data_IF_789537482539
#
_entry.id   IF_789537482539
#
_cell.length_a   1.000
_cell.length_b   1.000
_cell.length_c   1.000
_cell.angle_alpha   90.00
_cell.angle_beta   90.00
_cell.angle_gamma   90.00
#
_symmetry.space_group_name_H-M   'P 1'
#
loop_
_entity.id
_entity.type
_entity.pdbx_description
1 polymer ?
#
# COMPACT_ATOMS: atom_id res chain seq x y z
N UNK A 1 -7.03 70.02 58.20
CA UNK A 1 -8.30 69.76 57.42
C UNK A 1 -7.15 68.85 56.14
N UNK A 2 -7.44 67.17 56.46
CA UNK A 2 -6.22 66.46 55.62
C UNK A 2 -7.09 65.34 54.70
N UNK A 3 -7.27 65.08 53.79
CA UNK A 3 -8.42 64.06 53.52
C UNK A 3 -7.53 62.47 53.29
N UNK A 4 -8.36 62.13 54.46
CA UNK A 4 -7.87 60.36 53.37
C UNK A 4 -8.03 60.59 51.99
N UNK A 5 -7.13 59.60 51.80
CA UNK A 5 -7.06 58.84 50.68
C UNK A 5 -6.94 57.49 50.35
N UNK A 6 -8.26 56.45 50.22
CA UNK A 6 -8.37 55.02 50.45
C UNK A 6 -8.02 54.38 49.63
N UNK A 7 -6.62 53.36 49.62
CA UNK A 7 -5.94 52.69 48.48
C UNK A 7 -6.63 51.29 48.45
N UNK A 8 -7.56 51.46 47.58
CA UNK A 8 -7.81 50.51 47.21
C UNK A 8 -7.26 48.84 46.11
N UNK A 9 -6.90 48.26 47.48
CA UNK A 9 -5.90 47.29 46.74
C UNK A 9 -6.86 46.15 45.52
N UNK A 10 -6.24 46.24 44.33
CA UNK A 10 -6.75 45.22 43.87
C UNK A 10 -6.19 43.91 43.70
N UNK A 11 -6.71 42.86 43.92
CA UNK A 11 -6.30 41.37 44.06
C UNK A 11 -6.08 41.25 42.86
N UNK A 12 -5.07 40.68 41.89
CA UNK A 12 -5.69 39.87 40.60
C UNK A 12 -5.24 38.47 41.00
N UNK A 13 -6.25 37.37 40.67
CA UNK A 13 -6.14 35.95 40.72
C UNK A 13 -5.97 35.68 39.41
N UNK A 14 -4.40 35.38 39.31
CA UNK A 14 -4.07 34.57 38.65
C UNK A 14 -4.86 32.86 38.51
N UNK A 15 -6.04 32.78 37.71
CA UNK A 15 -6.69 31.49 37.53
C UNK A 15 -5.58 30.54 36.55
N UNK A 16 -4.40 30.08 36.60
CA UNK A 16 -3.89 29.10 36.33
C UNK A 16 -4.92 27.79 35.80
N UNK A 17 -5.42 27.68 34.73
CA UNK A 17 -5.63 27.01 34.11
C UNK A 17 -4.99 25.58 33.57
N UNK A 18 -4.78 24.62 34.50
CA UNK A 18 -4.10 23.23 34.47
C UNK A 18 -5.21 22.79 33.44
N UNK A 19 -4.76 22.79 31.93
CA UNK A 19 -4.95 21.85 31.20
C UNK A 19 -4.57 20.58 30.98
N UNK A 20 -5.35 19.83 31.93
CA UNK A 20 -4.85 18.24 31.84
C UNK A 20 -5.55 17.74 30.71
N UNK A 21 -4.61 17.69 29.99
CA UNK A 21 -4.22 16.78 28.26
C UNK A 21 -5.18 15.12 28.93
N UNK A 22 -6.36 15.24 28.51
CA UNK A 22 -6.97 13.43 28.62
C UNK A 22 -5.96 13.04 27.65
N UNK A 23 -5.35 12.46 28.14
CA UNK A 23 -4.92 11.24 26.94
C UNK A 23 -6.41 10.25 26.76
N UNK A 24 -6.53 10.43 25.16
CA UNK A 24 -7.39 9.87 24.20
C UNK A 24 -7.17 8.28 24.71
N UNK A 25 -8.33 7.45 24.92
CA UNK A 25 -7.83 6.40 24.67
C UNK A 25 -7.13 5.62 23.62
N UNK A 26 -6.03 4.50 23.87
CA UNK A 26 -5.04 4.61 23.01
C UNK A 26 -6.31 3.39 22.71
N UNK A 27 -5.99 3.85 21.04
CA UNK A 27 -7.23 2.65 20.20
C UNK A 27 -6.96 1.19 20.18
N UNK A 28 -7.65 0.43 19.85
CA UNK A 28 -7.31 -1.05 20.08
C UNK A 28 -6.36 -1.45 18.63
N UNK A 29 -5.09 -1.53 19.41
CA UNK A 29 -4.18 -2.13 17.86
C UNK A 29 -4.66 -3.41 17.21
N UNK A 30 -5.12 -2.91 15.63
CA UNK A 30 -5.31 -3.55 14.26
C UNK A 30 -4.23 -4.59 14.25
N UNK A 31 -5.06 -5.83 13.62
CA UNK A 31 -4.08 -7.01 13.39
C UNK A 31 -4.94 -8.07 12.40
N UNK A 32 -4.99 -7.26 11.23
CA UNK A 32 -6.01 -8.40 10.03
C UNK A 32 -5.80 -8.30 8.88
N UNK A 33 -6.06 -9.01 8.32
CA UNK A 33 -6.33 -8.82 6.77
C UNK A 33 -7.43 -8.06 6.53
N UNK A 34 -6.93 -7.33 5.34
CA UNK A 34 -8.20 -6.62 5.22
C UNK A 34 -8.44 -6.82 3.62
N UNK A 35 -7.76 -7.70 2.81
CA UNK A 35 -7.88 -7.88 1.80
C UNK A 35 -7.41 -9.18 1.13
N UNK A 36 -8.41 -10.35 1.06
CA UNK A 36 -7.90 -11.62 1.46
C UNK A 36 -8.01 -12.24 -0.14
N UNK A 37 -7.26 -12.59 -0.89
CA UNK A 37 -7.41 -13.09 -2.28
C UNK A 37 -5.79 -12.41 -3.21
N UNK A 38 -6.19 -11.93 -4.32
CA UNK A 38 -4.83 -11.15 -4.62
C UNK A 38 -5.01 -9.87 -4.88
N UNK A 39 -4.61 -9.32 -4.03
CA UNK A 39 -4.49 -7.85 -4.00
C UNK A 39 -3.24 -7.40 -3.31
N UNK A 40 -1.73 -7.55 -3.83
CA UNK A 40 -0.37 -7.28 -3.99
C UNK A 40 0.16 -5.50 -4.62
N UNK A 41 1.21 -5.92 -3.10
CA UNK A 41 2.16 -4.77 -3.45
C UNK A 41 0.64 -3.35 -3.17
N UNK A 42 0.41 -3.54 -2.02
CA UNK A 42 -0.51 -1.92 -1.64
C UNK A 42 0.87 -0.82 -1.33
N UNK A 43 -0.23 0.27 -2.22
CA UNK A 43 0.26 1.59 -1.68
C UNK A 43 -0.98 2.67 -0.79
N UNK A 44 -0.93 3.14 0.01
CA UNK A 44 -1.62 3.75 0.56
C UNK A 44 -1.28 5.34 0.46
N UNK A 45 -2.53 5.94 0.42
CA UNK A 45 -2.15 7.85 1.03
C UNK A 45 -3.29 7.61 1.87
N UNK A 46 -2.92 8.88 3.05
CA UNK A 46 -4.38 9.17 3.74
C UNK A 46 -4.14 10.94 3.18
N UNK A 47 -5.63 11.45 3.21
CA UNK A 47 -5.94 12.68 2.85
C UNK A 47 -7.25 13.02 3.94
N UNK A 48 -6.46 13.84 4.75
CA UNK A 48 -7.31 14.05 5.80
C UNK A 48 -7.60 12.83 7.08
N UNK A 49 -9.17 12.40 6.54
CA UNK A 49 -10.05 11.22 7.42
C UNK A 49 -10.11 10.13 6.47
N UNK A 50 -9.86 10.38 5.10
CA UNK A 50 -9.85 9.73 4.22
C UNK A 50 -8.69 9.02 3.70
N UNK A 51 -8.87 7.69 3.22
CA UNK A 51 -7.64 6.97 2.74
C UNK A 51 -8.01 6.20 1.56
N UNK A 52 -6.53 5.98 0.60
CA UNK A 52 -6.88 5.57 -0.50
C UNK A 52 -5.81 4.51 -0.57
N UNK A 53 -6.35 3.77 -1.71
CA UNK A 53 -5.21 1.91 -1.34
C UNK A 53 -5.17 1.82 -3.24
N UNK A 54 -4.50 1.20 -3.89
CA UNK A 54 -4.32 0.58 -4.84
C UNK A 54 -2.74 -0.59 -4.75
N UNK A 55 -3.34 -0.89 -5.84
CA UNK A 55 -2.48 -2.68 -5.82
C UNK A 55 -1.69 -2.76 -7.32
N UNK A 56 -1.15 -3.72 -7.10
CA UNK A 56 -0.30 -4.62 -8.91
C UNK A 56 -2.24 -4.85 -8.93
N UNK A 57 -1.84 -4.68 -10.84
CA UNK A 57 -3.14 -4.83 -11.69
C UNK A 57 -2.54 -5.96 -12.51
N UNK A 58 -1.36 -6.22 -12.95
CA UNK A 58 -0.73 -6.90 -13.94
C UNK A 58 -1.29 -6.99 -15.28
N UNK A 59 -1.99 -8.12 -15.52
CA UNK A 59 -2.02 -8.06 -17.14
C UNK A 59 -3.64 -7.46 -17.20
N UNK A 60 -4.64 -7.27 -16.07
CA UNK A 60 -5.71 -7.15 -16.27
C UNK A 60 -6.46 -5.58 -16.01
N UNK A 61 -7.34 -4.78 -16.99
CA UNK A 61 -8.26 -3.79 -17.38
C UNK A 61 -9.48 -3.85 -17.14
N UNK A 62 -10.17 -2.60 -16.68
CA UNK A 62 -9.20 -1.92 -16.45
C UNK A 62 -8.36 -1.57 -15.10
N UNK A 63 -7.12 -1.48 -14.79
CA UNK A 63 -6.10 -1.31 -14.20
C UNK A 63 -6.07 0.14 -12.55
N UNK A 64 -5.39 -0.24 -12.17
CA UNK A 64 -5.19 0.70 -10.57
C UNK A 64 -6.57 0.74 -10.15
N UNK A 65 -6.88 -0.11 -9.77
CA UNK A 65 -8.69 -0.04 -9.24
C UNK A 65 -8.08 0.55 -7.45
N UNK A 66 -9.16 1.75 -7.42
CA UNK A 66 -8.58 2.86 -6.41
C UNK A 66 -9.86 2.65 -5.14
N UNK A 67 -9.47 2.43 -4.19
CA UNK A 67 -10.13 2.19 -3.02
C UNK A 67 -10.61 3.29 -1.90
N UNK A 68 -11.36 3.38 -1.60
CA UNK A 68 -11.48 4.57 -0.18
C UNK A 68 -11.99 3.95 0.93
N UNK A 69 -11.53 4.33 2.38
CA UNK A 69 -11.97 3.95 3.60
C UNK A 69 -12.04 5.38 4.10
N UNK A 70 -12.70 5.34 5.49
CA UNK A 70 -12.38 6.08 6.57
C UNK A 70 -11.98 5.26 8.02
N UNK A 71 -11.70 4.67 7.71
CA UNK A 71 -11.36 3.46 9.14
C UNK A 71 -10.25 2.85 8.79
N UNK A 72 -10.02 2.24 7.53
CA UNK A 72 -8.65 1.65 7.15
C UNK A 72 -9.12 -0.09 7.34
N UNK A 73 -10.17 -0.33 7.55
CA UNK A 73 -10.52 -1.82 8.11
C UNK A 73 -12.20 -1.97 6.70
N UNK A 74 -12.76 -1.26 6.24
CA UNK A 74 -13.85 -1.36 5.37
C UNK A 74 -13.47 0.09 4.09
N UNK A 75 -13.76 -1.16 2.80
CA UNK A 75 -13.52 -0.39 1.74
C UNK A 75 -14.26 -0.28 1.24
N UNK A 76 -14.29 0.74 -0.28
CA UNK A 76 -15.42 0.43 -1.20
C UNK A 76 -14.26 0.78 -2.57
N UNK A 77 -14.53 0.29 -3.71
CA UNK A 77 -14.04 0.83 -4.85
C UNK A 77 -14.66 1.63 -5.34
N UNK A 78 -14.13 3.00 -5.87
CA UNK A 78 -14.74 3.86 -6.36
C UNK A 78 -13.56 4.65 -7.72
N UNK A 79 -12.66 3.90 -8.65
CA UNK A 79 -12.16 4.36 -9.84
C UNK A 79 -11.55 3.23 -9.98
N UNK A 80 -11.13 2.98 -11.69
CA UNK A 80 -10.42 2.48 -12.27
C UNK A 80 -9.55 3.62 -12.86
N UNK A 81 -7.83 3.33 -12.50
CA UNK A 81 -7.42 4.63 -12.65
C UNK A 81 -6.90 4.87 -14.66
N UNK A 82 -6.14 3.41 -15.02
CA UNK A 82 -6.02 3.27 -16.24
C UNK A 82 -6.93 2.37 -16.83
N UNK A 83 -7.37 3.02 -17.99
CA UNK A 83 -8.54 2.37 -19.06
C UNK A 83 -8.10 0.78 -19.62
N UNK A 84 -7.17 1.03 -20.14
CA UNK A 84 -6.49 -0.05 -21.31
C UNK A 84 -5.08 -0.51 -21.47
N UNK A 85 -4.79 -1.18 -21.96
CA UNK A 85 -2.67 -0.87 -22.25
C UNK A 85 -2.34 -2.72 -22.38
N UNK A 86 -1.16 -2.65 -23.23
CA UNK A 86 -0.80 -3.82 -23.51
C UNK A 86 0.48 -4.44 -22.74
N UNK A 87 0.61 -4.21 -21.86
CA UNK A 87 2.10 -4.34 -20.51
C UNK A 87 0.69 -4.63 -19.32
N UNK A 88 1.40 -5.70 -18.46
CA UNK A 88 1.47 -5.39 -17.36
C UNK A 88 1.66 -4.68 -16.41
N UNK A 89 0.93 -4.24 -15.48
CA UNK A 89 0.80 -3.22 -14.52
C UNK A 89 1.71 -3.74 -13.27
N UNK A 90 2.58 -3.25 -12.44
CA UNK A 90 3.58 -4.04 -11.36
C UNK A 90 3.29 -3.07 -10.15
N UNK A 91 3.54 -3.09 -9.24
CA UNK A 91 3.82 -2.13 -7.35
C UNK A 91 3.14 -1.08 -7.80
N UNK A 92 2.95 -0.05 -7.58
CA UNK A 92 1.95 1.61 -8.26
C UNK A 92 2.45 1.71 -6.73
N UNK A 93 2.65 3.22 -6.97
CA UNK A 93 2.60 4.29 -5.66
C UNK A 93 1.37 5.52 -5.88
N UNK A 94 1.04 5.27 -5.09
CA UNK A 94 -0.46 6.64 -5.09
C UNK A 94 0.20 8.21 -3.89
N UNK A 95 -0.04 9.50 -4.51
CA UNK A 95 0.69 10.22 -3.52
C UNK A 95 -0.19 11.27 -4.21
N UNK A 96 -0.81 12.26 -3.75
CA UNK A 96 -1.22 14.21 -3.30
C UNK A 96 -0.46 14.91 -3.34
N UNK A 97 0.45 15.86 -3.76
CA UNK A 97 1.17 16.97 -4.01
C UNK A 97 0.37 18.05 -4.97
N UNK A 98 0.16 19.02 -4.27
CA UNK A 98 -0.47 20.47 -4.26
C UNK A 98 -2.33 20.66 -4.79
N UNK A 99 -2.84 19.32 -3.74
CA UNK A 99 -4.21 18.89 -3.92
C UNK A 99 -4.31 17.59 -5.32
N UNK A 100 -3.65 18.12 -5.83
CA UNK A 100 -3.47 17.02 -7.26
C UNK A 100 -2.95 15.17 -6.74
N UNK A 101 -3.79 14.29 -7.11
CA UNK A 101 -3.26 12.79 -7.38
C UNK A 101 -2.99 12.30 -8.11
N UNK A 102 -1.56 11.37 -7.50
CA UNK A 102 -0.60 10.86 -8.93
C UNK A 102 -0.91 9.30 -8.16
N UNK A 103 -0.91 8.55 -9.37
CA UNK A 103 -0.29 7.06 -9.45
C UNK A 103 0.67 7.10 -10.42
N UNK A 104 1.87 6.50 -9.72
CA UNK A 104 3.12 6.35 -10.43
C UNK A 104 3.25 4.59 -10.50
N UNK A 105 3.13 4.26 -11.62
CA UNK A 105 3.19 3.19 -11.48
C UNK A 105 4.68 2.17 -12.92
N UNK A 106 5.19 0.90 -12.71
CA UNK A 106 5.84 0.47 -13.84
C UNK A 106 5.32 -0.77 -14.43
N UNK A 107 5.74 -0.75 -15.69
CA UNK A 107 5.11 -1.97 -16.75
C UNK A 107 6.09 -3.06 -16.79
N UNK A 108 5.83 -4.01 -16.85
CA UNK A 108 6.01 -5.44 -17.96
C UNK A 108 7.67 -4.65 -19.10
N UNK A 109 7.58 -3.68 -19.57
CA UNK A 109 8.37 -3.26 -20.52
C UNK A 109 9.35 -2.21 -20.02
N UNK A 110 9.40 -2.31 -18.41
CA UNK A 110 10.54 -1.71 -17.44
C UNK A 110 10.98 -0.03 -18.01
N UNK A 111 9.25 0.36 -17.82
CA UNK A 111 8.68 1.79 -18.44
C UNK A 111 8.28 1.90 -17.15
N UNK A 112 8.10 3.20 -16.82
CA UNK A 112 7.38 3.95 -15.24
C UNK A 112 6.82 4.82 -16.23
N UNK A 113 5.08 5.07 -15.82
CA UNK A 113 4.31 6.32 -16.15
C UNK A 113 3.95 6.69 -14.83
N UNK A 114 2.81 7.59 -15.11
CA UNK A 114 2.01 8.53 -14.22
C UNK A 114 0.64 9.02 -14.41
N UNK A 115 -0.13 8.75 -13.62
CA UNK A 115 -1.77 9.13 -14.00
C UNK A 115 -2.00 10.39 -12.94
N UNK A 116 -3.08 10.97 -13.53
CA UNK A 116 -3.25 12.34 -11.93
C UNK A 116 -4.68 12.55 -12.36
N UNK A 117 -5.71 13.13 -11.08
CA UNK A 117 -6.53 13.57 -10.85
C UNK A 117 -6.97 14.62 -9.89
N UNK A 118 -7.62 15.51 -10.13
CA UNK A 118 -7.91 16.64 -9.11
C UNK A 118 -9.00 15.86 -7.91
N UNK A 119 -9.55 14.38 -8.16
CA UNK A 119 -9.95 13.58 -7.41
C UNK A 119 -10.23 12.40 -7.28
N UNK A 120 -10.03 11.80 -6.19
CA UNK A 120 -9.53 10.22 -6.72
C UNK A 120 -10.25 9.42 -7.12
N UNK A 121 -11.84 9.37 -7.31
CA UNK A 121 -12.70 9.43 -7.86
C UNK A 121 -12.30 9.26 -9.67
N UNK A 122 -11.18 10.18 -9.93
CA UNK A 122 -11.02 11.16 -11.35
C UNK A 122 -12.13 11.59 -12.07
N UNK A 123 -12.32 12.12 -13.01
CA UNK A 123 -11.62 10.87 -14.41
C UNK A 123 -10.10 11.22 -13.71
N UNK A 124 -9.62 9.92 -14.23
CA UNK A 124 -7.97 10.34 -14.63
C UNK A 124 -7.42 10.35 -15.85
N UNK A 125 -5.98 11.29 -15.71
CA UNK A 125 -5.21 11.39 -16.98
C UNK A 125 -4.97 10.34 -17.84
N UNK A 126 -4.59 10.17 -18.89
CA UNK A 126 -3.71 9.62 -19.71
C UNK A 126 -2.49 8.76 -19.06
N UNK A 127 -2.05 7.98 -19.05
CA UNK A 127 -0.86 7.73 -19.05
C UNK A 127 0.16 8.60 -19.75
N UNK A 128 1.19 9.30 -18.84
CA UNK A 128 2.55 9.87 -19.10
C UNK A 128 3.62 9.15 -18.85
N UNK A 129 3.93 8.87 -19.91
CA UNK A 129 5.60 7.80 -19.60
C UNK A 129 6.37 9.16 -19.04
N UNK A 130 7.26 8.24 -18.23
CA UNK A 130 8.05 8.89 -17.87
C UNK A 130 9.83 8.05 -18.17
N UNK A 131 10.52 9.40 -18.55
CA UNK A 131 12.27 8.79 -18.65
C UNK A 131 12.91 8.45 -16.95
N UNK A 132 11.95 7.24 -16.43
CA UNK A 132 12.67 6.97 -15.39
C UNK A 132 12.45 5.18 -15.47
N UNK A 133 13.47 4.41 -15.57
CA UNK A 133 13.69 2.86 -15.71
C UNK A 133 13.66 2.31 -14.22
N UNK A 134 14.19 0.68 -13.90
CA UNK A 134 13.19 0.17 -12.63
C UNK A 134 12.40 0.19 -12.53
N UNK A 135 12.04 -0.51 -11.07
CA UNK A 135 10.24 -1.05 -10.53
C UNK A 135 9.78 -0.37 -9.60
N UNK A 136 8.45 -0.62 -9.03
CA UNK A 136 8.46 0.07 -7.78
C UNK A 136 8.62 1.20 -7.23
N UNK A 137 7.91 2.32 -8.20
CA UNK A 137 8.45 3.69 -7.77
C UNK A 137 7.72 3.99 -6.59
N UNK A 138 8.44 4.99 -5.44
CA UNK A 138 8.04 5.53 -4.94
C UNK A 138 8.37 7.15 -4.25
N UNK A 139 7.07 7.81 -4.43
CA UNK A 139 7.49 9.65 -4.69
C UNK A 139 7.15 10.32 -3.42
N UNK A 140 8.69 11.37 -3.19
CA UNK A 140 8.64 12.44 -2.03
C UNK A 140 9.22 13.49 -2.85
N UNK A 141 8.28 14.63 -2.10
CA UNK A 141 8.68 15.39 -1.90
C UNK A 141 9.84 15.99 -0.86
N UNK A 142 11.36 16.79 -1.32
CA UNK A 142 12.23 16.76 -0.53
C UNK A 142 11.87 17.89 0.42
N UNK A 143 13.10 17.98 1.28
CA UNK A 143 13.39 19.43 1.94
C UNK A 143 13.60 20.68 1.27
N UNK A 144 13.60 20.56 0.00
CA UNK A 144 14.07 22.07 -0.54
C UNK A 144 12.94 22.21 -1.41
N UNK A 145 11.77 21.47 -1.58
CA UNK A 145 10.56 21.49 -2.77
C UNK A 145 10.40 20.58 -3.52
N UNK A 146 11.21 20.28 -4.07
CA UNK A 146 12.02 19.48 -5.28
C UNK A 146 11.10 17.57 -5.04
N UNK A 147 10.83 17.27 -6.42
CA UNK A 147 10.38 16.25 -5.91
C UNK A 147 10.74 14.94 -6.95
N UNK A 148 11.31 14.12 -6.48
CA UNK A 148 11.95 12.72 -6.86
C UNK A 148 10.85 11.33 -6.76
N UNK A 149 11.40 10.49 -7.72
CA UNK A 149 10.59 9.54 -7.69
C UNK A 149 12.02 8.35 -7.68
N UNK A 150 11.53 7.31 -6.66
CA UNK A 150 12.51 6.24 -5.97
C UNK A 150 11.97 5.36 -6.92
N UNK A 151 13.16 3.88 -6.61
CA UNK A 151 12.82 3.14 -7.78
C UNK A 151 13.44 2.08 -7.16
N UNK A 152 13.39 0.48 -7.19
CA UNK A 152 14.30 -0.35 -6.55
C UNK A 152 15.95 -0.21 -6.86
N UNK A 153 16.37 -1.53 -5.81
CA UNK A 153 17.65 -1.26 -5.50
C UNK A 153 18.60 0.37 -4.84
N UNK A 154 17.58 1.03 -4.47
CA UNK A 154 17.66 2.16 -4.03
C UNK A 154 18.01 3.79 -4.60
N UNK A 155 18.02 3.50 -5.99
CA UNK A 155 18.23 4.52 -7.05
C UNK A 155 16.81 5.51 -6.64
N UNK A 156 17.35 7.05 -6.86
CA UNK A 156 16.36 8.01 -6.90
C UNK A 156 16.30 8.85 -8.15
N UNK A 157 15.43 9.17 -9.14
CA UNK A 157 15.70 10.49 -10.36
C UNK A 157 14.67 11.61 -9.41
N UNK A 158 15.36 13.03 -9.91
CA UNK A 158 14.88 13.83 -9.87
C UNK A 158 13.76 14.16 -10.81
N UNK A 159 12.55 14.71 -10.53
CA UNK A 159 11.21 15.17 -11.31
C UNK A 159 11.61 16.55 -11.30
N UNK A 160 10.27 16.67 -13.19
CA UNK A 160 10.05 18.28 -12.81
C UNK A 160 9.25 18.47 -11.92
N UNK A 161 8.92 19.79 -12.01
CA UNK A 161 7.91 20.08 -10.82
C UNK A 161 6.17 19.76 -10.35
N UNK A 162 6.02 20.16 -11.86
CA UNK A 162 4.27 19.19 -11.62
C UNK A 162 4.42 17.59 -12.21
N UNK A 163 5.74 16.83 -11.74
CA UNK A 163 5.83 15.29 -11.17
C UNK A 163 5.66 14.66 -12.54
N UNK A 164 5.74 15.09 -13.46
CA UNK A 164 5.00 14.47 -15.45
C UNK A 164 6.38 14.21 -16.21
N UNK A 165 7.61 14.19 -15.56
CA UNK A 165 9.03 13.38 -16.28
C UNK A 165 10.12 13.65 -15.52
N UNK A 166 11.11 12.66 -15.59
CA UNK A 166 12.50 13.26 -15.38
C UNK A 166 13.27 14.65 -15.41
N UNK A 167 13.44 15.53 -14.57
CA UNK A 167 14.43 16.16 -14.52
C UNK A 167 15.92 15.78 -14.67
N UNK A 168 16.45 14.94 -14.28
CA UNK A 168 18.01 14.52 -14.19
C UNK A 168 18.18 12.74 -14.02
N UNK A 169 19.66 12.41 -14.32
CA UNK A 169 19.61 11.04 -14.06
C UNK A 169 19.51 10.33 -12.87
N UNK A 170 19.50 9.11 -12.88
CA UNK A 170 19.05 8.36 -11.51
C UNK A 170 20.24 8.70 -11.05
N UNK A 171 20.25 8.78 -9.64
CA UNK A 171 21.64 8.18 -8.48
C UNK A 171 21.00 6.82 -7.64
N UNK A 172 21.84 6.46 -7.57
CA UNK A 172 21.76 5.43 -6.03
C UNK A 172 21.95 6.44 -5.27
N UNK A 173 21.45 6.50 -4.05
CA UNK A 173 21.16 7.06 -2.51
C UNK A 173 20.58 5.85 -1.38
N UNK A 174 20.45 4.69 -1.82
CA UNK A 174 20.56 3.56 -0.44
C UNK A 174 21.16 2.28 -1.19
N UNK A 175 21.69 1.56 -0.31
CA UNK A 175 21.94 -0.22 -0.52
C UNK A 175 21.46 -1.03 0.27
N UNK A 176 20.16 -0.68 0.85
CA UNK A 176 19.52 -1.90 1.69
C UNK A 176 20.24 -2.06 2.98
N UNK A 177 18.88 -2.79 3.86
CA UNK A 177 19.57 -3.64 5.00
C UNK A 177 19.89 -4.77 4.98
N UNK A 178 21.58 -4.93 5.56
CA UNK A 178 21.85 -6.51 5.20
C UNK A 178 21.40 -7.39 6.58
N UNK A 179 20.48 -8.34 5.38
CA UNK A 179 19.74 -9.48 6.83
C UNK A 179 20.98 -10.72 7.17
N UNK A 180 20.83 -11.64 8.08
CA UNK A 180 21.76 -12.17 8.03
C UNK A 180 21.88 -13.51 7.14
N UNK A 181 23.39 -13.85 6.78
CA UNK A 181 23.46 -14.36 5.31
C UNK A 181 23.01 -16.00 5.69
N UNK A 182 22.67 -16.62 7.09
CA UNK A 182 21.66 -17.54 7.43
C UNK A 182 20.28 -17.59 6.99
N UNK A 183 19.97 -16.26 6.79
CA UNK A 183 18.46 -16.51 6.28
C UNK A 183 18.06 -16.89 5.37
N UNK A 184 16.57 -18.05 4.66
CA UNK A 184 16.78 -18.67 3.34
C UNK A 184 15.67 -17.24 2.66
N UNK A 185 15.79 -16.94 1.48
CA UNK A 185 15.36 -15.66 0.78
C UNK A 185 15.40 -16.03 -0.70
N UNK A 186 14.72 -15.93 -1.58
CA UNK A 186 14.80 -15.62 -3.18
C UNK A 186 15.87 -14.92 -3.42
N UNK A 187 16.62 -13.74 -2.85
CA UNK A 187 17.39 -13.22 -3.09
C UNK A 187 17.80 -11.64 -2.36
N UNK A 188 18.53 -10.74 -2.32
CA UNK A 188 18.51 -9.74 -1.68
C UNK A 188 17.44 -8.76 -1.51
N UNK A 189 17.22 -8.33 -3.52
CA UNK A 189 15.99 -7.91 -3.91
C UNK A 189 15.18 -6.76 -3.43
N UNK A 190 16.34 -5.39 -3.19
CA UNK A 190 15.91 -4.10 -1.98
C UNK A 190 15.15 -3.65 -3.68
N UNK A 191 13.39 -3.66 -2.87
CA UNK A 191 12.54 -3.20 -3.77
C UNK A 191 11.13 -2.05 -2.90
N UNK A 192 10.28 -1.40 -3.46
CA UNK A 192 9.00 -1.16 -3.02
C UNK A 192 9.92 -0.11 -1.89
N UNK A 193 10.28 1.17 -2.03
CA UNK A 193 10.53 2.55 -2.04
C UNK A 193 9.39 2.92 -1.59
N UNK A 194 9.16 3.19 -0.19
CA UNK A 194 7.85 4.49 0.30
C UNK A 194 8.40 5.16 1.21
N UNK A 195 8.16 6.71 0.90
CA UNK A 195 8.87 7.59 1.78
C UNK A 195 7.63 8.36 2.47
N UNK A 196 7.69 9.12 3.74
CA UNK A 196 7.20 9.80 4.59
C UNK A 196 7.92 10.99 5.28
N UNK A 197 7.52 11.35 5.48
CA UNK A 197 8.10 12.80 6.75
C UNK A 197 7.53 12.62 7.89
N UNK A 198 8.05 12.58 9.18
CA UNK A 198 7.24 12.24 10.63
C UNK A 198 8.43 13.23 11.39
N UNK A 199 8.38 14.42 11.84
CA UNK A 199 8.89 15.19 12.82
C UNK A 199 10.11 15.70 11.70
N UNK A 200 11.67 15.54 12.37
CA UNK A 200 12.50 16.35 11.36
C UNK A 200 13.30 15.06 10.73
N UNK A 201 12.50 13.89 10.77
CA UNK A 201 12.98 12.79 9.63
C UNK A 201 12.21 12.44 8.58
N UNK A 202 12.92 12.27 7.70
CA UNK A 202 12.24 11.17 6.33
C UNK A 202 12.45 9.64 6.58
N UNK A 203 11.48 8.79 6.11
CA UNK A 203 11.68 7.43 6.96
C UNK A 203 11.75 7.09 4.93
N UNK A 204 12.39 5.99 4.85
CA UNK A 204 12.38 5.11 3.79
C UNK A 204 12.08 3.78 4.13
N UNK A 205 10.93 3.72 3.60
CA UNK A 205 10.20 2.01 3.89
C UNK A 205 10.78 0.87 2.41
N UNK A 206 11.24 -0.24 2.57
CA UNK A 206 11.49 -0.91 1.57
C UNK A 206 11.53 -2.06 2.06
N UNK A 207 10.80 -3.08 1.04
CA UNK A 207 11.14 -4.27 0.72
C UNK A 207 12.60 -5.10 0.63
N UNK A 208 12.81 -6.44 1.08
CA UNK A 208 14.24 -6.94 0.78
C UNK A 208 13.43 -8.56 0.90
N UNK A 209 14.45 -9.39 0.70
CA UNK A 209 14.34 -10.98 0.25
C UNK A 209 13.62 -11.53 -1.09
N UNK A 210 12.65 -11.05 -1.38
CA UNK A 210 11.83 -11.09 -2.67
C UNK A 210 10.55 -12.16 -2.46
N UNK A 211 9.32 -11.60 -3.10
CA UNK A 211 7.92 -12.39 -2.88
C UNK A 211 7.66 -14.00 -3.04
N UNK A 212 9.04 -14.15 -4.05
CA UNK A 212 8.68 -15.61 -5.02
C UNK A 212 9.27 -16.81 -4.39
N UNK A 213 10.18 -16.53 -3.13
CA UNK A 213 11.36 -17.20 -2.46
C UNK A 213 10.26 -17.98 -1.53
N UNK A 214 10.94 -18.72 -0.27
CA UNK A 214 10.42 -19.77 0.84
C UNK A 214 9.72 -18.96 1.33
N UNK A 215 8.91 -19.77 2.52
CA UNK A 215 7.79 -18.51 3.49
C UNK A 215 8.26 -17.70 4.24
N UNK A 216 10.16 -17.54 4.42
CA UNK A 216 10.69 -16.98 4.79
C UNK A 216 11.43 -15.40 4.69
N UNK A 217 11.07 -15.56 2.99
CA UNK A 217 11.84 -14.40 2.11
C UNK A 217 11.57 -13.29 2.26
N UNK A 218 10.66 -12.83 2.35
CA UNK A 218 10.15 -11.43 2.41
C UNK A 218 10.14 -10.56 3.50
N UNK A 219 10.15 -9.38 3.28
CA UNK A 219 10.58 -8.51 4.26
C UNK A 219 10.24 -7.16 4.37
N UNK A 220 9.87 -6.22 5.10
CA UNK A 220 9.71 -4.84 5.31
C UNK A 220 10.70 -4.24 6.41
N UNK A 221 11.35 -3.31 5.77
CA UNK A 221 12.67 -2.81 6.32
C UNK A 221 12.68 -1.25 6.54
N UNK A 222 13.10 -1.01 7.03
CA UNK A 222 12.79 0.49 7.48
C UNK A 222 14.65 1.30 7.91
N UNK A 223 14.87 2.43 7.38
CA UNK A 223 15.64 3.56 7.40
C UNK A 223 15.39 4.99 7.69
N UNK A 224 15.74 6.04 8.17
CA UNK A 224 15.81 7.49 8.07
C UNK A 224 16.97 7.85 7.67
N UNK A 225 16.52 9.30 7.35
CA UNK A 225 17.40 10.24 7.46
C UNK A 225 17.02 11.60 7.43
N UNK A 226 18.11 12.83 7.73
CA UNK A 226 17.48 13.69 8.10
C UNK A 226 17.09 15.20 6.47
N UNK A 227 17.60 14.17 5.42
CA UNK A 227 17.41 14.48 3.71
C UNK A 227 16.52 13.66 3.17
N UNK A 228 15.71 13.81 2.48
CA UNK A 228 14.78 12.76 1.53
C UNK A 228 15.69 12.08 0.27
N UNK A 229 17.09 12.56 0.31
CA UNK A 229 18.33 11.83 -0.20
C UNK A 229 19.41 11.42 0.20
N UNK A 230 18.81 10.63 1.97
CA UNK A 230 19.96 10.17 2.71
C UNK A 230 20.83 11.35 2.97
N UNK A 231 22.01 11.08 3.49
CA UNK A 231 22.38 9.11 3.80
C UNK A 231 21.70 8.56 4.83
N UNK A 232 21.08 7.50 4.61
CA UNK A 232 19.99 6.60 5.12
C UNK A 232 20.94 5.94 6.96
N UNK A 233 20.64 5.63 7.06
CA UNK A 233 20.32 5.06 8.89
C UNK A 233 19.68 3.80 8.95
N UNK A 234 19.49 2.96 8.87
CA UNK A 234 19.24 1.80 9.07
C UNK A 234 18.31 1.19 10.38
N UNK A 235 17.57 0.93 10.46
CA UNK A 235 16.80 0.66 12.04
C UNK A 235 17.48 -0.08 12.33
N UNK A 236 17.87 -0.28 13.72
CA UNK A 236 18.39 -1.26 14.71
C UNK A 236 17.45 -2.24 15.18
N UNK A 237 15.86 -2.12 14.40
CA UNK A 237 14.81 -2.83 14.87
C UNK A 237 14.37 -3.47 13.27
N UNK A 238 15.19 -3.44 12.84
CA UNK A 238 15.11 -4.30 11.28
C UNK A 238 15.16 -5.82 11.49
N UNK A 239 13.96 -6.69 10.84
CA UNK A 239 13.16 -6.37 9.88
C UNK A 239 11.74 -5.40 10.70
N UNK A 240 11.16 -4.46 10.05
CA UNK A 240 9.76 -4.09 11.02
C UNK A 240 8.76 -5.50 10.75
N UNK A 241 8.54 -5.83 9.23
CA UNK A 241 7.74 -6.79 9.16
C UNK A 241 8.62 -8.68 8.74
N UNK A 242 8.42 -9.58 8.93
CA UNK A 242 8.59 -10.51 8.73
C UNK A 242 8.30 -12.05 8.86
N UNK A 243 8.21 -13.05 7.75
CA UNK A 243 7.90 -14.67 8.17
C UNK A 243 9.08 -15.25 8.81
N UNK A 244 9.23 -15.60 10.10
CA UNK A 244 10.70 -16.61 10.99
C UNK A 244 10.33 -17.95 11.06
N UNK A 245 9.12 -18.53 10.63
CA UNK A 245 8.78 -19.85 10.42
C UNK A 245 8.18 -20.11 9.29
N UNK A 246 8.17 -21.55 8.35
CA UNK A 246 7.20 -21.75 7.59
C UNK A 246 5.70 -22.19 8.05
N UNK A 247 5.90 -22.42 9.66
CA UNK A 247 4.54 -22.85 10.57
C UNK A 247 3.86 -21.51 10.91
N UNK A 248 4.04 -20.22 10.41
CA UNK A 248 3.35 -19.13 10.38
C UNK A 248 1.75 -19.37 9.74
N UNK A 249 0.98 -18.55 10.12
CA UNK A 249 0.04 -18.01 9.15
C UNK A 249 0.21 -17.64 8.09
N UNK A 250 0.46 -16.77 7.62
CA UNK A 250 1.23 -15.82 6.57
C UNK A 250 2.40 -15.66 6.32
N UNK A 251 3.06 -15.91 4.97
CA UNK A 251 4.26 -15.91 4.71
C UNK A 251 4.85 -14.88 3.34
N UNK A 252 5.76 -14.78 3.37
CA UNK A 252 6.69 -14.02 2.51
C UNK A 252 6.05 -12.66 3.11
N UNK A 253 6.01 -11.65 4.31
CA UNK A 253 5.22 -10.65 4.54
C UNK A 253 6.51 -9.26 4.36
N UNK A 254 6.01 -8.63 3.12
CA UNK A 254 6.55 -8.04 2.57
C UNK A 254 6.12 -6.60 1.89
N UNK A 255 6.61 -5.80 0.82
CA UNK A 255 5.97 -4.73 0.35
C UNK A 255 5.36 -3.66 1.41
N UNK A 256 5.80 -3.34 2.50
CA UNK A 256 4.73 -2.75 3.05
C UNK A 256 4.92 -0.99 2.94
N UNK A 257 4.05 0.18 3.21
CA UNK A 257 3.85 1.11 3.47
C UNK A 257 3.57 1.63 5.13
N UNK A 258 3.74 2.54 5.15
CA UNK A 258 3.56 3.25 7.03
C UNK A 258 2.74 4.28 6.38
N UNK A 259 1.59 3.98 6.96
CA UNK A 259 0.61 5.45 7.17
C UNK A 259 -0.26 5.65 9.15
N UNK A 260 -0.22 7.00 9.03
CA UNK A 260 -1.32 7.49 10.06
C UNK A 260 -2.40 7.85 9.83
N UNK A 261 -2.92 7.71 11.32
CA UNK A 261 -4.96 8.34 11.26
C UNK A 261 -4.64 9.85 11.79
N UNK A 262 -5.69 10.14 11.61
CA UNK A 262 -5.91 11.60 12.23
C UNK A 262 -5.91 11.44 13.84
N UNK A 263 -5.86 10.63 14.12
CA UNK A 263 -5.47 10.80 15.60
C UNK A 263 -4.28 10.42 16.41
N UNK A 264 -3.24 10.54 15.43
CA UNK A 264 -1.97 10.02 15.32
C UNK A 264 -1.39 8.74 15.92
N UNK A 265 -2.24 7.44 15.42
CA UNK A 265 -1.95 6.32 15.27
C UNK A 265 -1.32 5.40 14.28
N UNK A 266 -0.03 4.83 14.24
CA UNK A 266 0.06 4.48 12.86
C UNK A 266 0.10 2.95 12.49
N UNK A 267 0.45 2.51 11.63
CA UNK A 267 0.36 0.98 10.75
C UNK A 267 1.02 1.07 9.80
N UNK A 268 0.94 -0.55 9.41
CA UNK A 268 1.90 -0.73 8.50
C UNK A 268 0.91 -1.89 7.75
N UNK A 269 0.89 -1.46 6.38
CA UNK A 269 0.19 -1.85 5.32
C UNK A 269 1.21 -2.95 4.35
N UNK A 270 0.87 -4.13 4.20
CA UNK A 270 1.86 -5.20 3.30
C UNK A 270 0.86 -6.08 2.91
N UNK A 271 1.56 -6.66 2.44
CA UNK A 271 1.15 -8.19 1.52
C UNK A 271 1.87 -9.03 2.07
N UNK A 272 0.96 -10.77 2.05
CA UNK A 272 1.67 -11.66 2.57
C UNK A 272 0.37 -12.88 1.68
N UNK A 273 1.36 -13.87 1.21
CA UNK A 273 0.66 -15.30 1.24
C UNK A 273 0.25 -15.90 2.71
N UNK A 274 -1.37 -16.68 2.25
CA UNK A 274 -1.94 -17.24 3.51
C UNK A 274 -1.05 -18.73 3.36
N UNK A 275 -0.66 -19.30 4.38
CA UNK A 275 -0.11 -20.80 4.51
C UNK A 275 -1.25 -21.33 3.76
N UNK A 276 -0.44 -22.59 3.19
CA UNK A 276 -1.66 -23.40 2.29
C UNK A 276 -2.37 -22.98 1.26
N UNK A 277 -2.41 -21.75 1.43
CA UNK A 277 -3.69 -21.21 -0.01
C UNK A 277 -3.03 -20.48 -1.18
N UNK A 278 -1.45 -20.22 -1.30
CA UNK A 278 -0.62 -19.89 -2.15
C UNK A 278 -0.94 -19.20 -3.76
N UNK A 279 -1.80 -19.76 -3.73
CA UNK A 279 -2.30 -19.78 -5.24
C UNK A 279 -3.57 -18.86 -5.50
N UNK A 280 -4.14 -18.73 -4.12
CA UNK A 280 -5.05 -17.03 -3.69
C UNK A 280 -4.29 -16.20 -4.03
N UNK A 281 -3.30 -16.26 -4.08
CA UNK A 281 -2.41 -14.64 -4.04
C UNK A 281 -2.20 -14.39 -2.74
N UNK A 282 -1.65 -13.08 -3.37
CA UNK A 282 -1.12 -11.91 -2.12
C UNK A 282 -2.43 -11.17 -1.12
N UNK A 283 -2.71 -11.77 -0.35
CA UNK A 283 -3.33 -10.89 0.51
C UNK A 283 -2.87 -9.33 1.50
N UNK A 284 -3.96 -8.61 1.26
CA UNK A 284 -3.22 -7.38 2.08
C UNK A 284 -3.93 -7.61 3.56
N UNK A 285 -2.89 -7.07 4.42
CA UNK A 285 -2.40 -6.85 5.80
C UNK A 285 -1.83 -5.37 6.55
N UNK A 286 -2.85 -5.14 7.33
CA UNK A 286 -2.95 -3.75 8.11
C UNK A 286 -2.25 -4.36 9.72
N UNK A 287 -1.05 -3.58 10.10
CA UNK A 287 -0.86 -3.58 11.73
C UNK A 287 -0.32 -2.69 11.95
N UNK A 288 -0.96 -2.66 13.95
CA UNK A 288 -0.52 -1.53 14.06
C UNK A 288 1.20 -1.09 14.29
N UNK A 289 1.52 -0.12 14.44
CA UNK A 289 2.93 0.35 14.38
C UNK A 289 2.94 1.04 15.67
N UNK A 290 3.76 1.08 16.62
CA UNK A 290 4.00 2.20 17.98
C UNK A 290 5.44 2.95 17.61
N UNK A 291 6.12 4.19 18.02
CA UNK A 291 7.21 4.52 17.97
C UNK A 291 8.00 4.22 19.37
N UNK A 292 9.02 3.95 18.94
CA UNK A 292 10.76 3.49 20.25
C UNK A 292 10.71 5.33 20.69
N UNK A 293 11.04 5.49 21.76
CA UNK A 293 11.53 6.46 22.27
C UNK A 293 12.79 7.87 21.44
N UNK A 294 13.12 6.50 20.83
CA UNK A 294 14.38 7.36 19.88
C UNK A 294 14.05 7.16 18.49
N UNK A 295 12.53 7.27 18.07
CA UNK A 295 11.84 7.54 16.87
C UNK A 295 12.18 6.70 15.91
N UNK A 296 11.94 5.07 16.14
CA UNK A 296 11.61 3.80 15.32
C UNK A 296 10.46 3.35 15.84
N UNK A 297 9.92 2.78 14.21
CA UNK A 297 8.63 2.09 13.90
C UNK A 297 9.00 0.72 14.53
N UNK A 298 7.89 0.38 15.05
CA UNK A 298 7.72 -1.51 15.78
C UNK A 298 6.34 -1.83 15.71
N UNK A 299 6.56 -2.88 15.59
CA UNK A 299 4.79 -3.57 15.35
C UNK A 299 4.66 -3.63 16.92
N UNK A 300 2.91 -3.17 17.15
CA UNK A 300 2.46 -3.60 18.41
C UNK A 300 2.41 -4.62 18.40
N UNK A 301 3.25 -5.63 20.28
CA UNK A 301 2.78 -6.52 20.64
C UNK A 301 1.24 -6.97 20.90
N UNK A 302 0.49 -7.29 20.61
CA UNK A 302 -0.80 -7.75 20.89
C UNK A 302 -0.39 -9.34 21.63
N UNK A 303 -0.14 -9.02 22.76
CA UNK A 303 -0.76 -10.29 23.88
C UNK A 303 -1.88 -11.36 23.51
N UNK A 304 -1.31 -12.64 23.11
CA UNK A 304 -2.36 -13.66 22.41
C UNK A 304 -2.81 -13.37 21.20
N UNK A 305 -2.49 -12.38 20.18
CA UNK A 305 -3.31 -12.38 19.40
C UNK A 305 -2.83 -13.22 18.25
N UNK A 306 -3.04 -14.28 17.92
CA UNK A 306 -2.53 -15.65 16.73
C UNK A 306 -3.50 -15.04 15.54
N UNK A 307 -2.83 -14.98 14.56
CA UNK A 307 -3.82 -15.38 13.57
C UNK A 307 -4.85 -16.39 13.54
N UNK A 308 -5.90 -16.47 13.27
CA UNK A 308 -6.71 -17.51 12.99
C UNK A 308 -6.90 -18.56 11.69
N UNK A 309 -6.31 -19.88 12.76
CA UNK A 309 -5.81 -20.45 11.61
C UNK A 309 -7.50 -21.50 10.66
N UNK A 310 -8.19 -20.86 11.38
CA UNK A 310 -9.68 -21.23 11.22
C UNK A 310 -10.25 -20.80 10.20
N UNK A 311 -9.79 -19.86 9.62
CA UNK A 311 -10.33 -18.64 7.91
C UNK A 311 -9.97 -17.30 8.72
N UNK A 312 -10.26 -16.44 7.64
CA UNK A 312 -10.21 -15.12 8.01
C UNK A 312 -11.71 -14.57 8.54
N UNK A 313 -11.18 -14.12 9.75
CA UNK A 313 -12.34 -13.13 10.04
C UNK A 313 -12.47 -11.61 9.99
N UNK A 314 -13.60 -11.43 9.03
CA UNK A 314 -13.91 -9.76 8.11
C UNK A 314 -14.82 -9.93 8.11
N UNK A 315 -15.73 -8.74 8.03
CA UNK A 315 -16.74 -8.44 6.68
C UNK A 315 -15.46 -8.08 5.13
N UNK A 316 -15.78 -8.69 4.85
CA UNK A 316 -15.59 -8.50 3.39
C UNK A 316 -16.75 -8.62 2.05
N UNK A 317 -17.44 -7.83 2.41
CA UNK A 317 -18.96 -7.56 1.84
C UNK A 317 -18.25 -6.82 0.47
N UNK A 318 -17.53 -5.94 0.90
CA UNK A 318 -17.19 -4.88 -0.21
C UNK A 318 -15.80 -5.96 -1.66
N UNK A 319 -15.82 -6.95 -1.54
CA UNK A 319 -15.28 -7.56 -2.74
C UNK A 319 -16.11 -8.56 -2.83
N UNK A 320 -17.31 -8.62 -3.10
CA UNK A 320 -18.29 -9.85 -3.01
C UNK A 320 -19.51 -8.45 -3.51
N UNK A 321 -19.70 -7.72 -3.82
CA UNK A 321 -20.03 -6.77 -4.76
C UNK A 321 -20.08 -7.14 -6.39
N UNK A 322 -20.60 -8.26 -6.48
CA UNK A 322 -20.55 -8.43 -8.09
C UNK A 322 -21.48 -7.86 -8.86
N UNK A 323 -22.22 -7.30 -8.85
CA UNK A 323 -23.21 -5.97 -9.25
C UNK A 323 -22.24 -4.61 -9.59
N UNK A 324 -20.80 -4.75 -9.11
CA UNK A 324 -19.91 -3.44 -8.81
C UNK A 324 -19.01 -3.89 -10.18
N UNK A 325 -19.80 -2.96 -11.33
CA UNK A 325 -18.33 -2.94 -12.32
C UNK A 325 -17.20 -3.08 -12.04
N UNK A 326 -16.97 -1.99 -11.03
CA UNK A 326 -15.13 -1.85 -10.60
C UNK A 326 -14.92 -3.11 -10.32
N UNK A 327 -15.64 -4.24 -9.54
CA UNK A 327 -14.42 -5.19 -9.73
C UNK A 327 -13.98 -6.35 -10.22
N UNK A 328 -14.64 -5.90 -11.64
CA UNK A 328 -14.35 -6.70 -12.75
C UNK A 328 -13.09 -6.37 -13.74
N UNK A 329 -12.24 -7.00 -14.04
CA UNK A 329 -11.65 -6.89 -15.36
C UNK A 329 -10.99 -7.43 -16.25
N UNK A 330 -10.71 -6.84 -17.68
CA UNK A 330 -10.59 -7.62 -18.62
C UNK A 330 -9.65 -8.40 -18.30
N UNK A 331 -8.92 -9.92 -18.76
CA UNK A 331 -7.58 -9.62 -19.37
C UNK A 331 -7.34 -9.66 -20.30
N UNK A 332 -6.36 -9.24 -20.20
CA UNK A 332 -5.89 -8.08 -21.57
C UNK A 332 -5.75 -9.05 -22.91
N UNK A 333 -4.70 -10.17 -22.54
CA UNK A 333 -4.69 -11.15 -23.98
C UNK A 333 -5.88 -11.44 -24.67
N UNK A 334 -6.93 -11.46 -24.13
CA UNK A 334 -8.16 -12.63 -24.26
C UNK A 334 -7.88 -13.83 -24.10
N UNK A 335 -8.63 -14.92 -24.21
CA UNK A 335 -8.72 -16.02 -23.48
C UNK A 335 -10.04 -17.17 -25.03
N UNK A 336 -9.61 -17.98 -25.21
CA UNK A 336 -10.07 -19.23 -25.88
C UNK A 336 -10.92 -18.48 -26.82
N UNK A 337 -10.33 -17.44 -27.92
CA UNK A 337 -11.02 -16.76 -29.23
C UNK A 337 -12.14 -15.86 -28.28
N UNK A 338 -12.32 -15.64 -27.01
CA UNK A 338 -13.24 -14.98 -26.29
C UNK A 338 -12.85 -13.75 -25.84
N UNK A 339 -13.54 -12.75 -24.76
CA UNK A 339 -13.40 -11.80 -23.31
C UNK A 339 -13.39 -12.65 -22.19
N UNK A 340 -12.15 -12.84 -21.77
CA UNK A 340 -12.14 -13.33 -20.30
C UNK A 340 -12.70 -12.08 -18.98
N UNK A 341 -13.72 -11.83 -18.88
CA UNK A 341 -14.16 -11.02 -17.30
C UNK A 341 -13.61 -11.48 -16.15
N UNK A 342 -12.99 -10.85 -15.62
CA UNK A 342 -12.44 -11.75 -13.88
C UNK A 342 -12.85 -10.67 -12.68
N UNK A 343 -13.10 -11.06 -11.78
CA UNK A 343 -12.43 -11.01 -10.66
C UNK A 343 -12.44 -11.79 -9.42
N UNK A 344 -11.31 -10.95 -8.45
CA UNK A 344 -10.40 -12.15 -7.38
C UNK A 344 -11.67 -12.91 -6.52
N UNK A 345 -11.18 -14.01 -6.38
CA UNK A 345 -11.08 -15.05 -5.63
C UNK A 345 -11.02 -14.84 -4.41
N UNK A 346 -12.14 -14.69 -3.09
CA UNK A 346 -11.74 -14.26 -1.97
C UNK A 346 -11.45 -15.31 -0.63
N UNK A 347 -12.46 -16.53 -1.20
CA UNK A 347 -12.93 -17.37 -0.30
C UNK A 347 -12.12 -18.76 -0.50
N UNK A 348 -11.81 -19.04 0.26
CA UNK A 348 -11.12 -21.06 0.03
C UNK A 348 -12.30 -22.19 -0.93
N UNK A 349 -13.62 -21.89 -0.21
CA UNK A 349 -14.79 -22.47 -0.94
C UNK A 349 -15.92 -21.42 -1.43
N UNK A 350 -16.78 -21.61 -2.48
CA UNK A 350 -17.82 -21.21 -2.81
C UNK A 350 -18.34 -21.67 -3.42
N UNK A 351 -19.50 -21.55 -4.01
CA UNK A 351 -20.39 -21.50 -4.91
C UNK A 351 -20.71 -20.91 -5.71
N UNK A 352 -20.72 -20.87 -7.10
CA UNK A 352 -21.35 -19.82 -7.79
C UNK A 352 -22.48 -19.89 -8.43
N UNK A 353 -23.54 -19.12 -9.34
CA UNK A 353 -24.38 -19.03 -9.90
C UNK A 353 -24.59 -17.92 -10.86
N UNK A 354 -24.10 -18.21 -12.08
CA UNK A 354 -24.38 -17.41 -12.82
C UNK A 354 -25.36 -17.36 -14.14
N UNK A 355 -25.93 -15.91 -14.28
CA UNK A 355 -26.93 -16.32 -15.44
C UNK A 355 -26.39 -15.51 -16.43
N UNK A 356 -26.25 -15.89 -18.00
CA UNK A 356 -26.13 -15.62 -19.42
C UNK A 356 -27.00 -15.33 -20.18
N UNK A 357 -27.10 -14.00 -20.86
CA UNK A 357 -27.52 -13.52 -22.16
C UNK A 357 -26.54 -13.42 -23.32
N UNK A 358 -27.05 -14.49 -24.26
CA UNK A 358 -25.83 -15.25 -25.32
C UNK A 358 -26.67 -14.40 -26.38
N UNK A 359 -26.08 -13.97 -27.25
CA UNK A 359 -26.95 -13.80 -28.61
C UNK A 359 -26.38 -14.60 -29.58
N UNK A 360 -27.21 -15.09 -30.63
CA UNK A 360 -27.07 -16.45 -31.21
C UNK A 360 -26.22 -16.41 -32.29
N UNK A 361 -25.47 -17.85 -31.91
CA UNK A 361 -24.27 -18.36 -32.26
C UNK A 361 -23.14 -18.29 -31.13
N UNK A 362 -23.16 -16.84 -30.22
CA UNK A 362 -22.66 -17.07 -28.99
C UNK A 362 -22.06 -18.54 -28.19
N UNK A 363 -21.18 -17.79 -27.45
CA UNK A 363 -21.03 -19.02 -26.16
C UNK A 363 -20.69 -18.22 -24.98
N UNK A 364 -20.97 -18.20 -23.89
CA UNK A 364 -20.78 -18.11 -22.70
C UNK A 364 -20.12 -19.07 -21.69
N UNK A 365 -19.43 -18.98 -20.69
CA UNK A 365 -19.22 -19.89 -19.70
C UNK A 365 -18.78 -19.19 -18.40
N UNK A 366 -17.81 -20.12 -17.68
CA UNK A 366 -17.56 -19.67 -16.07
C UNK A 366 -16.40 -20.65 -15.88
N UNK A 367 -15.32 -19.73 -15.58
CA UNK A 367 -14.04 -20.17 -15.27
C UNK A 367 -13.55 -20.10 -14.11
N UNK A 368 -13.04 -21.04 -13.32
CA UNK A 368 -11.61 -20.82 -12.30
C UNK A 368 -10.72 -20.74 -12.85
N UNK A 369 -10.17 -19.22 -13.01
CA UNK A 369 -8.70 -19.23 -13.86
C UNK A 369 -7.63 -18.80 -13.02
N UNK A 370 -6.39 -19.27 -13.16
CA UNK A 370 -5.48 -18.47 -12.53
C UNK A 370 -4.48 -18.14 -13.52
N UNK A 371 -3.86 -18.68 -14.58
CA UNK A 371 -3.31 -18.10 -15.71
C UNK A 371 -4.05 -18.98 -17.14
N UNK A 372 -3.22 -18.54 -18.12
CA UNK A 372 -3.39 -19.12 -19.88
C UNK A 372 -3.21 -20.87 -19.91
N UNK A 373 -2.34 -21.51 -18.92
CA UNK A 373 -2.02 -23.00 -18.99
C UNK A 373 -2.21 -23.30 -17.31
N UNK A 374 -3.12 -22.87 -16.38
CA UNK A 374 -3.98 -23.72 -15.46
C UNK A 374 -5.06 -22.67 -15.20
N UNK A 375 -6.30 -23.19 -15.62
CA UNK A 375 -7.25 -23.03 -15.92
C UNK A 375 -8.80 -24.13 -15.60
N UNK A 376 -10.21 -23.71 -14.97
CA UNK A 376 -11.02 -24.88 -15.06
C UNK A 376 -12.06 -24.47 -15.38
N UNK A 377 -13.13 -24.98 -16.08
CA UNK A 377 -14.00 -23.95 -16.71
C UNK A 377 -15.13 -24.71 -17.40
N UNK A 378 -16.77 -24.32 -17.78
CA UNK A 378 -17.87 -25.16 -19.21
C UNK A 378 -18.25 -23.95 -19.36
N UNK A 379 -18.01 -24.07 -20.68
CA UNK A 379 -18.54 -23.44 -21.86
C UNK A 379 -19.81 -23.92 -22.25
N UNK A 380 -20.75 -23.25 -22.40
CA UNK A 380 -21.66 -23.81 -23.52
C UNK A 380 -22.85 -23.14 -24.57
#
# INVERSE_FOLDING_TARGET
MINDMNLRTILFSLAVAAVTAACAPKATPLKTCIFPGDYPDPTILRDGNDFYMTHSSFTYFPALLVWHSTDLVHWEPIARAVEDGDYSIFAPDICKVDGKFYIYYPTSKGENYVVTADRPEGPWSAPVKLDVGGIDPGHVVAEDGNRYLYTNNGFVTPLTPDGLAAAGRPKKVYDGWKFPEEWETEGFWLESPKLFKRGDWYYLVTAEGGTAGPPTSHMVVVARSKSALGPWENSPHNPLVHTYSADEFWWSKGHGTLIDDAAGNWYVVYHAYRNNYHTLGRSTIIESVEWTADDWPILVEKDGAKWEQNGLQGDYSYLRDYDNPLLWAKWHAGFDDGTLMTTTAVDESYEITAKFSVPEGGKAGLYLFYNEEAYFGQAG
#
